data_IF_682593388679
#
_entry.id   IF_682593388679
#
_cell.length_a   1.000
_cell.length_b   1.000
_cell.length_c   1.000
_cell.angle_alpha   90.00
_cell.angle_beta   90.00
_cell.angle_gamma   90.00
#
_symmetry.space_group_name_H-M   'P 1'
#
loop_
_entity.id
_entity.type
_entity.pdbx_description
1 polymer ?
#
# COMPACT_ATOMS: atom_id res chain seq x y z
N UNK A 1 14.11 -16.68 45.73
CA UNK A 1 13.45 -18.17 44.85
C UNK A 1 12.33 -17.86 44.11
N UNK A 2 12.48 -18.20 42.61
CA UNK A 2 12.70 -18.12 41.59
C UNK A 2 12.62 -16.94 40.85
N UNK A 3 12.84 -16.74 39.66
CA UNK A 3 13.89 -16.77 38.68
C UNK A 3 13.18 -17.54 37.66
N UNK A 4 11.96 -16.77 37.31
CA UNK A 4 10.99 -17.43 36.27
C UNK A 4 10.50 -15.70 35.41
N UNK A 5 12.12 -14.94 34.98
CA UNK A 5 11.57 -14.31 33.58
C UNK A 5 12.35 -14.84 32.62
N UNK A 6 12.03 -15.92 31.99
CA UNK A 6 12.48 -16.39 30.73
C UNK A 6 12.48 -15.40 29.70
N UNK A 7 14.52 -15.29 29.39
CA UNK A 7 14.69 -14.36 28.32
C UNK A 7 13.68 -15.05 27.12
N UNK A 8 12.50 -13.44 26.92
CA UNK A 8 12.24 -13.56 25.84
C UNK A 8 12.98 -13.93 24.86
N UNK A 9 13.24 -15.06 23.81
CA UNK A 9 14.49 -14.71 22.72
C UNK A 9 14.30 -13.30 21.83
N UNK A 10 14.94 -12.50 22.32
CA UNK A 10 14.41 -11.34 20.79
C UNK A 10 14.16 -12.04 19.68
N UNK A 11 13.07 -11.66 18.89
CA UNK A 11 12.75 -11.86 17.74
C UNK A 11 13.92 -11.60 16.71
N UNK A 12 13.99 -12.64 16.10
CA UNK A 12 15.02 -12.24 15.05
C UNK A 12 15.11 -11.19 13.67
N UNK A 13 13.87 -10.91 13.70
CA UNK A 13 13.61 -9.77 12.89
C UNK A 13 13.78 -8.27 13.49
N UNK A 14 13.81 -8.59 14.73
CA UNK A 14 13.81 -7.16 15.51
C UNK A 14 15.15 -5.92 15.31
N UNK A 15 16.53 -6.35 14.94
CA UNK A 15 17.04 -5.62 14.49
C UNK A 15 16.89 -4.94 13.23
N UNK A 16 16.24 -5.69 11.88
CA UNK A 16 16.05 -5.37 10.52
C UNK A 16 14.92 -4.31 10.41
N UNK A 17 14.15 -4.23 11.71
CA UNK A 17 12.19 -3.38 11.59
C UNK A 17 12.69 -2.35 12.30
N UNK A 18 14.24 -1.90 13.49
CA UNK A 18 14.58 -1.35 13.75
C UNK A 18 15.65 0.00 13.35
N UNK A 19 16.29 -1.18 12.13
CA UNK A 19 16.82 -0.42 11.14
C UNK A 19 16.22 0.36 10.01
N UNK A 20 14.90 -0.31 9.41
CA UNK A 20 14.37 0.15 8.85
C UNK A 20 13.41 1.31 8.75
N UNK A 21 13.38 1.64 10.04
CA UNK A 21 12.58 2.28 10.85
C UNK A 21 12.80 3.33 11.77
N UNK A 22 14.12 3.53 11.39
CA UNK A 22 15.33 4.75 12.26
C UNK A 22 15.01 5.80 11.75
N UNK A 23 15.14 6.61 12.96
CA UNK A 23 14.62 8.52 12.28
C UNK A 23 13.59 8.92 12.56
N UNK A 24 13.10 9.91 11.77
CA UNK A 24 12.11 10.81 11.28
C UNK A 24 11.06 9.67 10.42
N UNK A 25 10.19 8.91 10.66
CA UNK A 25 9.53 9.04 9.53
C UNK A 25 8.21 9.81 8.66
N UNK A 26 8.91 10.50 7.50
CA UNK A 26 7.61 10.81 7.47
C UNK A 26 6.24 10.84 7.39
N UNK A 27 5.17 11.28 7.25
CA UNK A 27 3.93 11.20 6.95
C UNK A 27 3.48 11.31 5.81
N UNK A 28 3.10 10.82 5.11
CA UNK A 28 2.43 11.08 3.94
C UNK A 28 0.83 11.91 4.04
N UNK A 29 1.01 12.95 2.89
CA UNK A 29 0.20 13.89 2.50
C UNK A 29 -0.52 13.69 1.68
N UNK A 30 -2.08 13.72 2.45
CA UNK A 30 -2.97 13.18 1.14
C UNK A 30 -4.20 14.38 1.21
N UNK A 31 -4.22 14.90 0.21
CA UNK A 31 -4.73 15.83 -0.14
C UNK A 31 -6.52 15.68 0.55
N UNK A 32 -6.95 15.81 1.56
CA UNK A 32 -8.12 16.27 2.43
C UNK A 32 -8.81 17.37 2.03
N UNK A 33 -10.22 16.92 1.69
CA UNK A 33 -10.92 17.94 1.13
C UNK A 33 -11.60 18.30 3.05
N UNK A 34 -11.56 17.89 3.22
CA UNK A 34 -12.19 18.11 4.76
C UNK A 34 -11.41 17.93 5.60
N UNK A 35 -11.02 18.61 7.20
CA UNK A 35 -9.61 18.20 8.18
C UNK A 35 -10.24 16.88 9.13
N UNK A 36 -8.71 16.19 9.38
CA UNK A 36 -8.87 15.08 10.06
C UNK A 36 -8.90 15.90 11.46
N UNK A 37 -10.11 15.13 12.48
CA UNK A 37 -9.83 15.03 14.21
C UNK A 37 -10.61 13.89 14.61
N UNK A 38 -9.96 13.82 16.16
CA UNK A 38 -9.91 12.79 16.71
C UNK A 38 -11.31 12.35 16.67
N UNK A 39 -12.52 12.97 16.82
CA UNK A 39 -13.83 12.45 16.04
C UNK A 39 -14.33 12.32 14.45
N UNK A 40 -13.22 12.36 13.71
CA UNK A 40 -13.60 12.05 12.33
C UNK A 40 -14.37 10.96 12.29
N UNK A 41 -15.76 10.71 11.64
CA UNK A 41 -16.66 9.26 11.64
C UNK A 41 -14.94 8.37 10.79
N UNK A 42 -15.60 6.77 10.70
CA UNK A 42 -14.88 6.12 9.86
C UNK A 42 -15.97 5.48 8.84
N UNK A 43 -17.03 6.33 8.42
CA UNK A 43 -17.65 5.75 7.89
C UNK A 43 -17.16 6.34 6.34
N UNK A 44 -17.14 5.03 5.39
CA UNK A 44 -16.25 5.25 4.38
C UNK A 44 -17.27 5.29 3.21
N UNK A 45 -16.86 5.36 2.04
CA UNK A 45 -16.70 5.20 0.60
C UNK A 45 -15.65 4.12 -0.28
N UNK A 46 -16.70 3.70 -1.48
CA UNK A 46 -15.08 3.15 -2.55
C UNK A 46 -15.59 3.34 -3.90
N UNK A 47 -14.41 3.29 -4.77
CA UNK A 47 -14.16 3.97 -5.72
C UNK A 47 -13.68 2.55 -6.35
N UNK A 48 -14.29 2.09 -7.62
CA UNK A 48 -13.35 0.99 -8.17
C UNK A 48 -13.62 1.11 -9.63
N UNK A 49 -12.41 1.01 -10.83
CA UNK A 49 -11.57 0.98 -11.70
C UNK A 49 -11.03 -0.27 -12.06
N UNK A 50 -10.78 -0.50 -13.34
CA UNK A 50 -9.98 -1.56 -13.96
C UNK A 50 -8.93 -0.93 -15.29
N UNK A 51 -7.84 -1.39 -15.05
CA UNK A 51 -7.00 -1.18 -16.51
C UNK A 51 -7.33 -2.53 -17.29
N UNK A 52 -7.03 -2.57 -18.52
CA UNK A 52 -7.13 -3.18 -19.23
C UNK A 52 -5.86 -2.58 -20.73
N UNK A 53 -6.00 -3.80 -21.60
CA UNK A 53 -5.13 -3.49 -22.77
C UNK A 53 -3.81 -3.15 -22.78
N UNK A 54 -3.15 -2.49 -23.68
CA UNK A 54 -1.65 -2.20 -23.44
C UNK A 54 -1.36 -2.02 -22.03
N UNK A 55 -1.67 -1.01 -21.50
CA UNK A 55 -1.40 -0.81 -19.92
C UNK A 55 -1.01 -1.94 -19.32
N UNK A 56 -2.18 -2.62 -19.14
CA UNK A 56 -2.36 -3.98 -18.01
C UNK A 56 -1.49 -4.72 -18.78
N UNK A 57 -1.28 -5.39 -20.25
CA UNK A 57 -0.21 -6.04 -20.89
C UNK A 57 1.12 -5.76 -21.02
N UNK A 58 1.42 -4.20 -20.10
CA UNK A 58 3.02 -3.51 -20.08
C UNK A 58 3.17 -3.27 -18.49
N UNK A 59 2.06 -3.40 -17.54
CA UNK A 59 2.97 -3.89 -16.09
C UNK A 59 2.54 -5.59 -15.88
N UNK A 60 1.85 -6.05 -16.80
CA UNK A 60 2.46 -7.86 -16.63
C UNK A 60 3.93 -8.26 -17.15
N UNK A 61 4.20 -7.26 -18.50
CA UNK A 61 5.71 -7.42 -18.85
C UNK A 61 6.74 -6.93 -17.81
N UNK A 62 6.22 -5.83 -17.01
CA UNK A 62 7.20 -5.28 -16.52
C UNK A 62 7.76 -6.70 -14.80
N UNK A 63 6.38 -7.54 -14.80
CA UNK A 63 6.44 -8.44 -13.56
C UNK A 63 7.34 -9.68 -13.77
N UNK A 64 6.64 -10.23 -15.59
CA UNK A 64 7.70 -10.95 -15.95
C UNK A 64 9.21 -10.48 -15.84
N UNK A 65 9.91 -9.26 -16.29
CA UNK A 65 11.00 -8.51 -16.18
C UNK A 65 11.53 -8.80 -15.32
N UNK A 66 13.14 -9.51 -15.10
CA UNK A 66 13.58 -9.57 -13.22
C UNK A 66 13.23 -10.34 -12.30
N UNK A 67 11.99 -11.05 -12.63
CA UNK A 67 10.92 -11.72 -11.10
C UNK A 67 10.54 -10.56 -10.85
N UNK A 68 10.11 -9.88 -10.74
CA UNK A 68 9.04 -8.55 -10.01
C UNK A 68 7.66 -9.48 -9.93
N UNK A 69 7.03 -9.26 -8.63
CA UNK A 69 5.74 -9.20 -8.51
C UNK A 69 4.62 -7.56 -9.06
N UNK A 70 3.52 -8.13 -9.32
CA UNK A 70 2.27 -7.25 -9.60
C UNK A 70 2.66 -6.12 -8.27
N UNK A 71 2.38 -7.05 -7.25
CA UNK A 71 2.75 -6.01 -5.99
C UNK A 71 3.85 -5.17 -5.87
N UNK A 72 4.99 -5.99 -6.36
CA UNK A 72 6.69 -4.57 -6.58
C UNK A 72 5.89 -3.80 -7.38
N UNK A 73 5.56 -3.98 -8.68
CA UNK A 73 5.65 -3.11 -9.38
C UNK A 73 4.20 -1.83 -8.94
N UNK A 74 3.55 -1.93 -8.33
CA UNK A 74 2.29 -1.03 -8.05
C UNK A 74 2.50 -0.25 -7.01
N UNK A 75 3.14 -0.68 -5.86
CA UNK A 75 3.78 -0.67 -4.63
C UNK A 75 4.87 0.94 -4.95
N UNK A 76 5.68 -0.13 -6.16
CA UNK A 76 6.90 1.23 -6.43
C UNK A 76 6.47 2.57 -7.39
N UNK A 77 5.18 2.31 -7.88
CA UNK A 77 3.70 3.31 -8.64
C UNK A 77 3.51 4.09 -7.66
N UNK A 78 3.18 3.39 -6.67
CA UNK A 78 2.27 4.25 -5.36
C UNK A 78 3.29 4.81 -4.86
N UNK A 79 4.71 4.56 -4.24
CA UNK A 79 5.53 5.11 -3.85
C UNK A 79 5.60 6.72 -4.38
N UNK A 80 6.01 6.04 -5.37
CA UNK A 80 6.47 7.57 -6.95
C UNK A 80 5.54 8.52 -6.58
N UNK A 81 4.01 7.98 -6.99
CA UNK A 81 2.58 8.96 -7.03
C UNK A 81 2.48 9.74 -5.52
N UNK A 82 2.49 8.91 -4.50
CA UNK A 82 2.71 9.73 -3.29
C UNK A 82 3.76 10.63 -2.62
N UNK A 83 4.87 10.02 -3.06
CA UNK A 83 5.99 11.36 -3.56
C UNK A 83 6.23 12.40 -3.98
N UNK A 84 5.35 12.09 -5.76
CA UNK A 84 5.13 13.63 -6.12
C UNK A 84 4.17 14.23 -5.92
N UNK A 85 3.12 13.30 -4.94
CA UNK A 85 1.76 14.45 -4.72
C UNK A 85 2.11 15.09 -3.26
N UNK A 86 2.94 14.38 -2.57
CA UNK A 86 3.09 15.01 -1.14
C UNK A 86 4.51 15.91 -0.96
N UNK A 87 4.99 15.89 -1.78
CA UNK A 87 6.69 16.75 -2.09
C UNK A 87 7.24 16.01 -1.13
N UNK A 88 7.32 14.88 -0.37
CA UNK A 88 8.28 14.37 0.22
C UNK A 88 8.88 12.79 -0.70
N UNK A 89 10.33 12.49 -0.20
CA UNK A 89 11.38 11.51 -0.97
C UNK A 89 11.33 10.03 -0.34
N UNK A 90 10.31 10.40 0.67
CA UNK A 90 10.61 9.03 1.91
C UNK A 90 9.36 8.15 2.15
N UNK A 91 8.99 7.39 1.70
CA UNK A 91 7.44 6.98 1.60
C UNK A 91 7.52 5.94 1.78
N UNK A 92 6.36 5.71 3.48
CA UNK A 92 5.64 4.73 4.19
C UNK A 92 4.43 4.02 3.67
N UNK A 93 4.01 2.88 3.12
CA UNK A 93 3.07 2.89 3.08
C UNK A 93 3.00 1.64 3.57
N UNK A 94 1.85 0.97 4.51
CA UNK A 94 1.74 0.10 4.96
C UNK A 94 0.79 -1.16 3.91
N UNK A 95 1.24 -2.57 4.38
CA UNK A 95 0.60 -3.57 3.65
C UNK A 95 0.41 -4.81 4.75
N UNK A 96 -1.22 -5.28 4.31
CA UNK A 96 -1.49 -5.96 5.80
C UNK A 96 -0.61 -7.52 4.79
N UNK A 97 0.10 -8.04 5.68
CA UNK A 97 0.41 -9.50 5.12
C UNK A 97 -0.49 -10.85 6.12
N UNK A 98 -0.67 -12.10 5.66
CA UNK A 98 -1.40 -13.17 6.04
C UNK A 98 -0.27 -13.91 6.88
N UNK A 99 -0.30 -13.45 8.51
CA UNK A 99 0.37 -14.19 9.29
C UNK A 99 0.12 -15.49 9.43
N UNK A 100 1.09 -16.20 8.05
CA UNK A 100 1.24 -17.67 8.27
C UNK A 100 0.94 -18.61 7.49
N UNK A 101 1.51 -19.30 6.58
CA UNK A 101 1.95 -20.20 5.67
C UNK A 101 0.83 -22.04 6.43
N UNK A 102 -0.41 -21.58 6.69
CA UNK A 102 -1.19 -22.54 7.21
C UNK A 102 -2.39 -22.27 6.70
N UNK A 103 -2.90 -23.99 5.25
CA UNK A 103 -3.74 -23.89 4.53
C UNK A 103 -4.80 -24.95 5.69
N UNK A 104 -4.70 -24.23 7.38
CA UNK A 104 -6.08 -24.84 7.99
C UNK A 104 -6.65 -23.86 8.89
N UNK A 105 -6.48 -22.54 8.78
CA UNK A 105 -7.01 -21.40 9.39
C UNK A 105 -7.80 -20.71 8.91
N UNK A 106 -8.49 -21.16 7.87
CA UNK A 106 -9.26 -20.27 6.81
C UNK A 106 -10.83 -19.64 7.61
N UNK A 107 -11.09 -20.21 8.61
CA UNK A 107 -12.57 -19.55 9.53
C UNK A 107 -12.14 -18.91 10.35
N UNK A 108 -11.05 -18.15 11.06
CA UNK A 108 -10.90 -17.34 12.49
C UNK A 108 -10.65 -15.94 11.90
N UNK A 109 -11.70 -15.28 11.49
CA UNK A 109 -11.61 -14.07 10.77
C UNK A 109 -11.03 -13.22 12.30
N UNK A 110 -9.96 -12.74 12.02
CA UNK A 110 -9.72 -11.06 12.94
C UNK A 110 -8.41 -11.53 13.67
N UNK A 111 -7.41 -12.29 13.91
CA UNK A 111 -6.09 -12.41 14.50
C UNK A 111 -5.07 -12.90 13.82
N UNK A 112 -4.77 -13.10 12.99
CA UNK A 112 -3.34 -13.59 11.65
C UNK A 112 -3.49 -12.69 11.09
N UNK A 113 -3.84 -11.74 10.74
CA UNK A 113 -2.84 -10.70 9.43
C UNK A 113 -2.25 -9.85 10.78
N UNK A 114 -1.03 -9.65 10.04
CA UNK A 114 0.24 -8.54 10.97
C UNK A 114 0.08 -7.46 9.44
N UNK A 115 0.67 -6.42 10.15
CA UNK A 115 0.97 -5.20 9.20
C UNK A 115 2.48 -5.07 8.91
N UNK A 116 2.92 -4.90 7.65
CA UNK A 116 4.45 -4.86 7.53
C UNK A 116 4.18 -2.87 6.91
N UNK A 117 5.87 -2.74 7.04
CA UNK A 117 5.32 -1.00 6.65
C UNK A 117 6.54 -0.95 5.39
N UNK A 118 6.56 -0.74 4.36
CA UNK A 118 7.42 -0.64 3.47
C UNK A 118 8.00 1.10 2.82
N UNK A 119 9.09 1.31 3.71
CA UNK A 119 9.99 2.36 3.90
C UNK A 119 10.82 2.56 2.52
N UNK A 120 10.05 3.00 1.42
CA UNK A 120 10.58 3.41 0.03
C UNK A 120 11.32 4.70 -0.02
N UNK A 121 12.77 4.94 -0.42
CA UNK A 121 13.18 6.67 -0.65
C UNK A 121 13.17 6.37 -2.43
N UNK A 122 12.86 7.82 -2.66
CA UNK A 122 12.19 8.08 -3.93
C UNK A 122 12.69 8.99 -4.76
N UNK A 123 14.07 9.18 -5.02
CA UNK A 123 15.02 10.01 -5.94
C UNK A 123 14.32 10.64 -7.18
N UNK A 124 14.21 12.01 -7.00
CA UNK A 124 13.20 12.33 -8.42
C UNK A 124 14.52 12.31 -9.71
N UNK A 125 15.16 11.76 -9.44
CA UNK A 125 16.12 12.06 -11.14
C UNK A 125 16.52 9.91 -11.24
N UNK A 126 16.12 9.25 -9.93
CA UNK A 126 16.32 7.60 -10.64
C UNK A 126 15.05 7.59 -11.58
N UNK A 127 15.36 6.44 -12.49
CA UNK A 127 14.21 5.80 -13.31
C UNK A 127 13.02 5.45 -12.47
N UNK A 128 12.07 5.45 -12.99
CA UNK A 128 11.05 4.16 -12.25
C UNK A 128 11.31 2.70 -11.98
N UNK A 129 12.03 1.96 -13.27
CA UNK A 129 12.97 1.14 -13.12
C UNK A 129 13.75 0.85 -11.82
N UNK A 130 14.49 1.74 -11.61
CA UNK A 130 15.35 1.97 -9.99
C UNK A 130 14.79 1.95 -9.14
N UNK A 131 13.49 2.45 -8.92
CA UNK A 131 12.82 2.72 -7.77
C UNK A 131 11.90 1.41 -7.39
N UNK A 132 11.38 0.62 -8.73
CA UNK A 132 11.39 -0.36 -8.65
C UNK A 132 12.16 -1.71 -8.21
N UNK A 133 13.24 -1.68 -8.40
CA UNK A 133 14.62 -2.56 -8.06
C UNK A 133 14.69 -2.08 -6.71
N UNK A 134 15.05 -0.95 -5.97
CA UNK A 134 14.95 -1.22 -4.88
C UNK A 134 13.39 -1.83 -4.18
N UNK A 135 12.50 -1.07 -4.43
CA UNK A 135 11.00 -1.39 -4.15
C UNK A 135 10.84 -3.07 -3.85
N UNK A 136 10.97 -3.69 -4.99
CA UNK A 136 11.54 -5.07 -4.93
C UNK A 136 12.33 -5.66 -3.58
N UNK A 137 13.82 -4.80 -3.16
CA UNK A 137 14.44 -5.86 -2.22
C UNK A 137 13.99 -5.38 -0.82
N UNK A 138 12.85 -4.24 -0.69
CA UNK A 138 12.40 -3.55 0.60
C UNK A 138 11.38 -4.85 0.40
N UNK A 139 10.32 -4.84 -0.55
CA UNK A 139 9.04 -5.99 0.01
C UNK A 139 9.93 -7.13 0.46
N UNK A 140 11.12 -7.88 -0.44
CA UNK A 140 11.24 -8.96 -0.48
C UNK A 140 11.81 -9.31 1.37
N UNK A 141 12.82 -8.30 1.92
CA UNK A 141 13.24 -7.92 3.31
C UNK A 141 11.79 -7.78 4.54
N UNK A 142 11.15 -7.33 3.65
CA UNK A 142 9.75 -6.98 4.21
C UNK A 142 9.02 -8.04 4.66
N UNK A 143 9.07 -8.84 3.86
CA UNK A 143 8.30 -10.52 4.16
C UNK A 143 9.17 -11.50 4.95
N UNK A 144 10.58 -11.40 4.39
CA UNK A 144 11.57 -12.63 5.42
C UNK A 144 11.08 -12.06 7.04
N UNK A 145 11.02 -10.70 7.16
CA UNK A 145 10.70 -10.09 8.67
C UNK A 145 9.08 -10.08 8.88
N UNK A 146 7.96 -10.61 8.39
CA UNK A 146 6.83 -10.43 8.30
C UNK A 146 6.21 -10.88 9.44
N UNK A 147 6.80 -10.95 10.37
CA UNK A 147 6.17 -12.36 11.89
C UNK A 147 6.17 -11.15 12.57
N UNK A 148 7.04 -10.17 12.48
CA UNK A 148 7.47 -9.45 13.84
C UNK A 148 5.92 -8.58 14.09
N UNK A 149 5.66 -8.69 15.36
CA UNK A 149 4.03 -7.89 15.52
C UNK A 149 4.46 -6.35 15.25
N UNK A 150 3.41 -5.57 14.68
CA UNK A 150 3.24 -4.55 14.18
C UNK A 150 2.93 -3.89 15.23
N UNK A 151 2.35 -4.01 16.10
CA UNK A 151 1.82 -3.54 17.55
C UNK A 151 3.31 -3.30 18.96
N UNK A 152 3.60 -4.11 18.62
CA UNK A 152 5.08 -4.60 19.49
C UNK A 152 5.81 -3.73 18.88
N UNK A 153 6.15 -3.78 17.50
CA UNK A 153 7.43 -2.33 16.56
C UNK A 153 6.78 -0.85 16.98
N UNK A 154 5.31 -0.37 16.98
CA UNK A 154 5.03 0.78 17.40
C UNK A 154 5.42 1.27 18.89
N UNK A 155 5.36 0.28 19.46
CA UNK A 155 5.80 0.09 21.40
C UNK A 155 7.41 0.53 21.23
N UNK A 156 7.55 -0.19 20.53
CA UNK A 156 9.41 -0.15 20.80
C UNK A 156 10.09 0.79 20.19
N UNK A 157 9.70 1.26 19.01
CA UNK A 157 9.85 3.12 18.54
C UNK A 157 9.45 4.15 19.01
N UNK A 158 8.57 3.93 20.05
CA UNK A 158 8.10 4.99 20.32
C UNK A 158 7.17 6.10 19.09
N UNK A 159 6.71 5.40 18.63
CA UNK A 159 6.46 5.56 17.30
C UNK A 159 4.82 6.15 17.87
N UNK A 160 4.51 7.85 17.06
CA UNK A 160 3.29 7.97 17.33
C UNK A 160 1.78 7.69 17.61
N UNK A 161 1.09 7.39 18.38
CA UNK A 161 -0.45 6.92 18.13
C UNK A 161 -1.92 7.49 18.07
N UNK A 162 -1.65 8.33 17.31
CA UNK A 162 -2.69 9.55 17.22
C UNK A 162 -4.45 8.39 17.06
N UNK A 163 -5.43 9.59 17.84
CA UNK A 163 -6.39 8.91 18.33
C UNK A 163 -7.08 8.94 16.67
N UNK A 164 -7.64 8.17 16.24
CA UNK A 164 -8.87 8.20 15.25
C UNK A 164 -7.54 7.95 13.80
N UNK A 165 -6.31 7.84 13.44
CA UNK A 165 -5.49 7.61 12.51
C UNK A 165 -4.64 6.07 12.84
N UNK A 166 -4.58 5.65 11.61
CA UNK A 166 -3.43 4.79 11.14
C UNK A 166 -2.23 5.29 11.62
N UNK A 167 -1.35 4.72 12.77
CA UNK A 167 -0.16 4.77 12.83
C UNK A 167 0.86 5.06 11.75
N UNK A 168 2.10 5.84 11.36
CA UNK A 168 2.70 5.97 10.22
C UNK A 168 2.40 6.53 9.29
N UNK A 169 1.52 5.81 8.53
CA UNK A 169 1.19 6.27 7.58
C UNK A 169 -0.16 6.17 7.12
N UNK A 170 -1.47 7.50 6.25
CA UNK A 170 -2.63 7.30 6.27
C UNK A 170 -3.05 6.04 5.05
N UNK A 171 -2.12 6.03 4.82
CA UNK A 171 -2.00 4.83 3.12
C UNK A 171 -1.99 3.30 3.43
N UNK A 172 -2.91 2.23 3.27
CA UNK A 172 -2.66 0.73 3.42
C UNK A 172 -3.13 0.48 1.96
N UNK A 173 -2.04 -0.07 1.58
CA UNK A 173 -1.75 -1.21 0.10
C UNK A 173 -2.01 -2.37 -0.04
N UNK A 174 -3.18 -3.42 -0.80
CA UNK A 174 -2.82 -5.02 -0.25
C UNK A 174 -2.94 -4.70 -2.03
N UNK A 175 -2.39 -6.18 -2.74
CA UNK A 175 -3.07 -7.50 -3.96
C UNK A 175 -3.65 -8.58 -3.56
N UNK A 176 -4.70 -8.88 -3.73
CA UNK A 176 -5.27 -10.18 -3.36
C UNK A 176 -5.00 -10.72 -4.53
N UNK A 177 -4.44 -12.16 -4.89
CA UNK A 177 -3.97 -13.43 -5.63
C UNK A 177 -5.23 -14.20 -5.24
N UNK A 178 -6.58 -13.86 -6.02
CA UNK A 178 -7.29 -14.92 -6.07
C UNK A 178 -6.77 -16.31 -6.56
N UNK A 179 -7.00 -17.02 -6.30
CA UNK A 179 -7.21 -18.76 -7.12
C UNK A 179 -8.16 -18.85 -8.04
N UNK A 180 -7.65 -18.23 -9.64
CA UNK A 180 -8.58 -18.07 -11.05
C UNK A 180 -10.44 -18.13 -10.00
N UNK A 181 -11.15 -17.22 -10.41
CA UNK A 181 -12.62 -17.17 -11.41
C UNK A 181 -13.70 -17.05 -9.89
N UNK A 182 -13.54 -16.72 -8.82
CA UNK A 182 -14.42 -16.62 -7.54
C UNK A 182 -15.09 -14.93 -7.58
N UNK A 183 -14.68 -14.20 -8.25
CA UNK A 183 -15.11 -13.05 -7.93
C UNK A 183 -15.43 -12.18 -9.51
N UNK A 184 -16.69 -11.86 -9.87
CA UNK A 184 -16.35 -11.26 -10.96
C UNK A 184 -16.00 -10.17 -11.08
N UNK A 185 -15.79 -9.80 -12.21
CA UNK A 185 -14.41 -8.64 -12.75
C UNK A 185 -15.86 -7.58 -13.03
N UNK A 186 -15.80 -6.63 -12.17
CA UNK A 186 -17.36 -5.47 -12.37
C UNK A 186 -17.15 -4.87 -13.30
N UNK A 187 -17.00 -5.49 -14.36
CA UNK A 187 -17.10 -4.71 -16.12
C UNK A 187 -18.31 -3.96 -15.79
N UNK A 188 -17.45 -2.33 -15.29
CA UNK A 188 -18.18 -1.24 -15.16
C UNK A 188 -17.37 -0.21 -15.33
N UNK A 189 -17.50 1.06 -16.26
CA UNK A 189 -17.20 2.37 -15.90
C UNK A 189 -16.58 2.44 -14.52
N UNK A 190 -15.64 3.31 -14.30
CA UNK A 190 -15.48 3.66 -12.66
C UNK A 190 -16.93 3.87 -12.15
N UNK A 191 -17.08 3.21 -10.94
CA UNK A 191 -17.97 3.89 -10.05
C UNK A 191 -17.83 4.08 -8.40
N UNK A 192 -18.69 5.01 -7.97
CA UNK A 192 -18.59 5.07 -6.81
C UNK A 192 -19.66 4.25 -6.21
N UNK A 193 -19.57 4.10 -5.05
CA UNK A 193 -20.85 3.19 -3.95
C UNK A 193 -20.21 3.72 -2.61
N UNK A 194 -21.57 4.18 -2.20
CA UNK A 194 -21.57 4.52 -0.41
C UNK A 194 -22.18 3.60 0.11
N UNK A 195 -21.70 2.60 0.11
CA UNK A 195 -22.07 1.25 1.13
C UNK A 195 -21.72 1.73 2.30
N UNK A 196 -22.35 1.46 3.47
CA UNK A 196 -21.95 2.35 4.71
C UNK A 196 -20.42 1.34 5.49
N UNK A 197 -19.41 1.55 5.00
CA UNK A 197 -18.09 0.89 5.01
C UNK A 197 -17.47 1.47 6.05
N UNK A 198 -16.83 0.52 7.03
CA UNK A 198 -16.27 0.79 8.26
C UNK A 198 -14.49 0.98 7.95
N UNK A 199 -14.48 1.92 7.36
CA UNK A 199 -12.89 1.86 6.51
C UNK A 199 -12.14 2.89 7.71
N UNK A 200 -10.89 2.03 8.40
CA UNK A 200 -10.22 2.15 9.77
C UNK A 200 -9.26 3.06 9.04
N UNK A 201 -8.57 3.40 7.93
CA UNK A 201 -7.66 4.10 7.38
C UNK A 201 -8.03 5.11 6.30
N UNK A 202 -6.97 6.22 6.21
CA UNK A 202 -7.61 7.20 5.22
C UNK A 202 -7.53 6.74 4.03
N UNK A 203 -6.99 6.16 3.38
CA UNK A 203 -6.90 5.79 1.87
C UNK A 203 -6.32 4.43 1.83
N UNK A 204 -7.57 3.23 1.34
CA UNK A 204 -6.85 1.82 1.48
C UNK A 204 -6.95 1.54 -0.02
N UNK A 205 -5.84 1.37 -0.61
CA UNK A 205 -5.69 0.71 -1.90
C UNK A 205 -5.93 -1.19 -2.16
N UNK A 206 -7.05 -1.00 -2.53
CA UNK A 206 -6.84 -2.85 -2.90
C UNK A 206 -7.03 -3.31 -3.89
N UNK A 207 -6.16 -4.24 -4.75
CA UNK A 207 -5.72 -5.02 -6.04
C UNK A 207 -6.25 -6.09 -6.43
N UNK A 208 -6.79 -6.50 -7.25
CA UNK A 208 -6.99 -7.76 -7.92
C UNK A 208 -6.54 -8.08 -9.18
N UNK A 209 -5.28 -8.87 -9.43
CA UNK A 209 -5.03 -9.07 -10.45
C UNK A 209 -6.26 -10.47 -11.29
N UNK A 210 -6.28 -10.09 -12.34
CA UNK A 210 -7.18 -10.95 -13.59
C UNK A 210 -6.67 -11.31 -14.83
N UNK A 211 -6.66 -12.60 -15.36
CA UNK A 211 -6.17 -12.58 -16.68
C UNK A 211 -5.61 -11.59 -17.33
N UNK A 212 -6.70 -10.25 -17.89
CA UNK A 212 -6.64 -9.70 -18.82
C UNK A 212 -6.96 -8.06 -18.62
N UNK A 213 -7.08 -8.04 -16.85
CA UNK A 213 -7.18 -6.94 -16.35
C UNK A 213 -6.91 -6.92 -15.43
N UNK A 214 -6.70 -5.53 -14.79
CA UNK A 214 -6.21 -5.28 -13.11
C UNK A 214 -7.19 -4.37 -12.52
N UNK A 215 -7.80 -4.87 -11.27
CA UNK A 215 -9.20 -4.09 -11.30
C UNK A 215 -8.59 -3.52 -9.53
N UNK A 216 -8.57 -2.19 -9.49
CA UNK A 216 -8.92 -1.53 -8.45
C UNK A 216 -9.88 -1.11 -7.43
N UNK A 217 -9.74 -1.06 -6.28
CA UNK A 217 -10.60 -0.47 -5.49
C UNK A 217 -10.01 0.39 -4.03
N UNK A 218 -10.49 1.69 -4.25
CA UNK A 218 -10.21 2.61 -3.05
C UNK A 218 -11.12 2.45 -2.19
N UNK A 219 -11.17 2.31 -0.70
CA UNK A 219 -12.00 2.58 0.26
C UNK A 219 -11.12 3.87 1.07
N UNK A 220 -11.87 4.63 0.85
CA UNK A 220 -11.46 6.09 1.40
C UNK A 220 -12.48 6.28 2.68
N UNK A 221 -12.32 7.34 3.53
CA UNK A 221 -13.19 7.91 4.28
C UNK A 221 -13.64 8.81 3.68
N UNK A 222 -15.26 9.14 3.97
CA UNK A 222 -16.08 9.92 2.81
C UNK A 222 -15.77 11.13 3.83
N UNK A 223 -15.55 11.12 4.74
CA UNK A 223 -15.82 12.68 6.02
C UNK A 223 -14.16 13.07 5.98
N UNK A 224 -13.26 12.66 4.75
CA UNK A 224 -12.07 13.05 4.58
C UNK A 224 -11.79 13.87 3.17
N UNK A 225 -12.60 13.43 2.48
CA UNK A 225 -12.48 13.15 0.67
C UNK A 225 -14.26 13.17 -0.14
N UNK A 226 -13.78 13.82 -0.99
CA UNK A 226 -15.21 14.26 -1.90
C UNK A 226 -15.07 13.31 -2.38
N UNK A 227 -16.32 12.20 -3.35
CA UNK A 227 -15.87 11.40 -4.73
C UNK A 227 -15.18 12.02 -5.60
N UNK A 228 -15.33 13.32 -6.15
CA UNK A 228 -14.71 13.68 -7.36
C UNK A 228 -13.11 13.86 -6.93
N UNK A 229 -12.59 13.90 -5.69
CA UNK A 229 -11.30 14.35 -5.09
C UNK A 229 -10.66 12.89 -5.56
N UNK A 230 -11.19 11.90 -5.07
CA UNK A 230 -10.71 10.23 -5.37
C UNK A 230 -10.93 9.73 -6.51
N UNK A 231 -11.56 10.16 -7.30
CA UNK A 231 -11.77 9.87 -8.89
C UNK A 231 -10.34 10.78 -9.56
N UNK A 232 -10.30 12.21 -9.50
CA UNK A 232 -9.01 12.50 -9.34
C UNK A 232 -7.75 12.05 -9.05
N UNK A 233 -7.52 11.51 -8.03
CA UNK A 233 -6.20 11.39 -7.43
C UNK A 233 -6.31 9.53 -7.99
N UNK A 234 -7.04 8.89 -7.76
CA UNK A 234 -7.15 7.72 -8.66
C UNK A 234 -6.71 7.59 -10.34
N UNK A 235 -7.52 8.37 -10.88
CA UNK A 235 -6.99 9.02 -12.06
C UNK A 235 -5.75 9.35 -12.54
N UNK A 236 -5.10 10.34 -11.35
CA UNK A 236 -3.60 10.76 -12.05
C UNK A 236 -3.00 9.44 -11.64
N UNK A 237 -2.96 8.04 -10.09
CA UNK A 237 -2.38 7.13 -10.38
C UNK A 237 -2.53 6.34 -11.53
N UNK A 238 -3.34 6.11 -12.02
CA UNK A 238 -3.41 5.30 -13.25
C UNK A 238 -2.75 5.74 -14.46
N UNK A 239 -2.97 7.30 -14.87
CA UNK A 239 -2.02 7.96 -15.57
C UNK A 239 -0.71 7.43 -15.69
N UNK A 240 -0.48 7.86 -14.28
CA UNK A 240 1.04 6.87 -13.59
C UNK A 240 1.65 5.78 -14.29
N UNK A 241 0.39 4.52 -13.81
CA UNK A 241 0.38 3.40 -14.02
C UNK A 241 1.05 3.45 -15.96
N UNK A 242 0.06 4.01 -16.68
CA UNK A 242 0.26 3.52 -17.95
C UNK A 242 1.55 4.22 -18.53
N UNK A 243 2.22 5.21 -18.12
CA UNK A 243 3.29 6.01 -18.30
C UNK A 243 4.73 4.92 -18.09
N UNK A 244 4.45 4.55 -16.37
CA UNK A 244 5.37 3.01 -16.65
C UNK A 244 5.71 2.41 -17.12
N UNK A 245 4.11 1.39 -17.28
CA UNK A 245 3.79 0.30 -18.30
C UNK A 245 4.83 0.65 -19.75
N UNK A 246 4.85 1.91 -20.47
CA UNK A 246 5.20 2.28 -21.69
C UNK A 246 6.90 2.57 -21.64
N UNK A 247 7.17 3.35 -20.87
CA UNK A 247 8.51 3.81 -20.60
C UNK A 247 8.65 3.66 -18.80
N UNK A 248 9.68 2.19 -18.75
CA UNK A 248 10.35 2.15 -17.23
C UNK A 248 11.44 2.93 -17.24
N UNK A 249 11.95 3.37 -17.61
CA UNK A 249 13.14 4.18 -17.58
C UNK A 249 13.26 5.53 -17.19
N UNK A 250 11.68 6.23 -17.51
CA UNK A 250 11.71 8.02 -17.37
C UNK A 250 12.04 8.14 -15.86
N UNK A 251 12.27 9.07 -15.79
CA UNK A 251 12.69 9.78 -14.50
C UNK A 251 11.43 9.82 -14.14
N UNK A 252 11.84 9.60 -12.51
CA UNK A 252 10.32 9.90 -11.36
C UNK A 252 10.17 11.50 -11.92
N UNK A 253 10.70 12.40 -12.01
CA UNK A 253 10.20 13.94 -12.05
C UNK A 253 9.59 14.31 -13.40
N UNK A 254 9.64 13.73 -14.16
CA UNK A 254 9.34 13.26 -15.53
C UNK A 254 8.40 13.02 -15.99
N UNK A 255 7.64 12.07 -15.19
CA UNK A 255 6.48 11.45 -15.17
C UNK A 255 4.91 12.43 -14.84
N UNK A 256 4.27 12.53 -15.67
CA UNK A 256 3.14 13.56 -15.76
C UNK A 256 2.56 13.17 -14.50
N UNK A 257 2.04 13.90 -13.61
CA UNK A 257 0.66 13.62 -12.76
C UNK A 257 -0.81 14.20 -13.11
N UNK A 258 -0.45 14.78 -14.34
CA UNK A 258 -1.69 15.80 -14.95
C UNK A 258 -1.94 15.87 -16.61
N UNK A 259 -3.10 15.49 -16.53
CA UNK A 259 -2.85 16.03 -18.05
C UNK A 259 -4.43 17.26 -17.99
#
# INVERSE_FOLDING_TARGET
QNGLISAQAEHPSRGYWHQQLQGELPRVQLPFDFPLSATTPTTGARYSVSLTGAACAGLKALCAARGNTLFMVLQAALSVWLARLGGTRDIVVATPVAGRDLAEVEPLIGFFLNTVLLRTPVAPDASFEQVLALSKEIALQALEHQQYPFEQLIEELDLPRPANQFPVTPVLFNVLNFLDGQLPLENGAAHHSEAELDVKVEFELTVQEHANAIAFTCQYRSALFTPATIEYLMGQWLSLLEQVARAPRTAVAQLALFE
#
